data_IF_696463784034
#
_entry.id   IF_696463784034
#
_cell.length_a   1.000
_cell.length_b   1.000
_cell.length_c   1.000
_cell.angle_alpha   90.00
_cell.angle_beta   90.00
_cell.angle_gamma   90.00
#
_symmetry.space_group_name_H-M   'P 1'
#
loop_
_entity.id
_entity.type
_entity.pdbx_description
1 polymer ?
#
# COMPACT_ATOMS: atom_id res chain seq x y z
N UNK A 1 7.87 -1.49 21.76
CA UNK A 1 9.42 -1.94 22.57
C UNK A 1 10.52 -1.35 21.81
N UNK A 2 10.67 -1.94 20.31
CA UNK A 2 11.01 -1.72 19.22
C UNK A 2 10.82 -0.07 19.17
N UNK A 3 9.72 0.54 18.84
CA UNK A 3 9.16 1.63 18.20
C UNK A 3 8.94 1.33 16.91
N UNK A 4 9.92 2.36 15.92
CA UNK A 4 9.72 2.18 14.92
C UNK A 4 11.06 1.53 13.71
N UNK A 5 11.81 0.63 14.72
CA UNK A 5 12.95 0.22 14.52
C UNK A 5 12.53 -0.93 13.94
N UNK A 6 13.84 -1.51 13.23
CA UNK A 6 13.49 -2.56 12.84
C UNK A 6 14.29 -3.64 13.41
N UNK A 7 14.13 -5.32 13.33
CA UNK A 7 14.97 -6.47 14.18
C UNK A 7 16.66 -5.97 14.12
N UNK A 8 17.01 -5.26 12.78
CA UNK A 8 18.84 -5.60 12.52
C UNK A 8 18.87 -4.47 13.32
N UNK A 9 18.35 -2.49 13.24
CA UNK A 9 18.76 -1.99 14.09
C UNK A 9 18.66 -1.99 15.28
N UNK A 10 17.78 -2.96 15.72
CA UNK A 10 17.40 -3.02 17.20
C UNK A 10 18.69 -4.06 17.83
N UNK A 11 18.70 -5.34 17.06
CA UNK A 11 20.65 -6.05 17.26
C UNK A 11 21.81 -5.20 17.47
N UNK A 12 21.79 -3.78 16.26
CA UNK A 12 23.10 -3.66 16.62
C UNK A 12 23.51 -2.39 17.88
N UNK A 13 21.79 -1.76 18.04
CA UNK A 13 21.93 -0.85 19.86
C UNK A 13 21.99 -1.48 20.95
N UNK A 14 21.44 -3.21 20.88
CA UNK A 14 20.76 -3.90 22.28
C UNK A 14 20.83 -5.14 22.30
N UNK A 15 21.69 -6.32 22.32
CA UNK A 15 20.99 -7.23 21.98
C UNK A 15 20.51 -7.93 23.34
N UNK A 16 20.74 -7.44 24.49
CA UNK A 16 19.34 -7.37 25.73
C UNK A 16 18.29 -6.99 24.86
N UNK A 17 18.00 -5.96 24.52
CA UNK A 17 16.66 -5.17 24.17
C UNK A 17 16.48 -6.19 23.37
N UNK A 18 16.86 -6.35 22.25
CA UNK A 18 16.26 -7.56 21.24
C UNK A 18 15.76 -8.82 21.72
N UNK A 19 16.68 -9.20 22.49
CA UNK A 19 16.11 -10.72 23.46
C UNK A 19 14.90 -10.58 23.96
N UNK A 20 15.05 -9.60 25.11
CA UNK A 20 13.86 -9.24 25.47
C UNK A 20 12.55 -9.32 25.25
N UNK A 21 12.64 -8.38 23.69
CA UNK A 21 11.63 -7.97 22.67
C UNK A 21 11.14 -9.61 22.41
N UNK A 22 11.63 -10.44 21.65
CA UNK A 22 11.96 -11.51 21.24
C UNK A 22 11.06 -12.59 22.03
N UNK A 23 11.85 -12.38 23.68
CA UNK A 23 10.87 -13.35 24.82
C UNK A 23 9.36 -12.79 24.53
N UNK A 24 9.15 -11.30 24.83
CA UNK A 24 7.60 -11.00 24.64
C UNK A 24 6.96 -10.93 23.80
N UNK A 25 7.28 -11.20 22.20
CA UNK A 25 6.37 -12.08 21.53
C UNK A 25 6.25 -13.13 21.47
N UNK A 26 7.27 -13.81 21.37
CA UNK A 26 6.81 -15.37 21.87
C UNK A 26 6.00 -15.65 23.01
N UNK A 27 5.90 -15.27 24.09
CA UNK A 27 5.22 -15.12 25.45
C UNK A 27 4.08 -14.33 24.67
N UNK A 28 3.86 -13.32 24.47
CA UNK A 28 2.40 -12.92 23.49
C UNK A 28 1.58 -13.94 23.11
N UNK A 29 2.57 -14.80 22.17
CA UNK A 29 1.74 -15.84 21.00
C UNK A 29 1.06 -16.81 22.22
N UNK A 30 2.29 -17.57 22.60
CA UNK A 30 1.82 -18.28 23.80
C UNK A 30 0.39 -18.35 24.82
N UNK A 31 0.63 -16.88 24.99
CA UNK A 31 -1.01 -16.49 26.04
C UNK A 31 -1.82 -16.05 25.46
N UNK A 32 -1.72 -15.61 23.84
CA UNK A 32 -2.99 -15.59 23.39
C UNK A 32 -3.41 -16.64 22.61
N UNK A 33 -2.86 -18.25 22.57
CA UNK A 33 -3.13 -19.12 21.44
C UNK A 33 -4.36 -19.45 22.28
N UNK A 34 -4.95 -19.90 23.31
CA UNK A 34 -5.83 -20.25 23.63
C UNK A 34 -7.35 -19.49 23.97
N UNK A 35 -7.13 -18.29 24.15
CA UNK A 35 -8.26 -17.30 24.07
C UNK A 35 -8.38 -16.98 22.17
N UNK A 36 -7.91 -16.98 21.80
CA UNK A 36 -8.27 -17.09 20.68
C UNK A 36 -8.73 -18.34 19.97
N UNK A 37 -8.28 -19.93 20.12
CA UNK A 37 -8.88 -20.88 19.84
C UNK A 37 -10.39 -20.70 19.98
N UNK A 38 -10.29 -20.35 21.93
CA UNK A 38 -12.05 -20.27 22.18
C UNK A 38 -12.54 -19.33 21.43
N UNK A 39 -12.50 -17.95 21.31
CA UNK A 39 -13.03 -17.41 19.98
C UNK A 39 -13.53 -17.66 18.82
N UNK A 40 -12.19 -18.72 18.50
CA UNK A 40 -12.64 -19.71 16.96
C UNK A 40 -14.08 -20.20 16.85
N UNK A 41 -13.80 -20.97 18.24
CA UNK A 41 -14.61 -21.96 18.36
C UNK A 41 -16.47 -21.19 18.63
N UNK A 42 -16.82 -19.99 19.48
CA UNK A 42 -17.74 -19.73 20.02
C UNK A 42 -18.43 -18.60 18.54
N UNK A 43 -17.06 -18.28 17.37
CA UNK A 43 -17.86 -17.55 16.88
C UNK A 43 -18.14 -18.47 15.29
N UNK A 44 -18.14 -20.09 15.51
CA UNK A 44 -17.89 -20.60 14.38
C UNK A 44 -16.94 -20.85 13.34
N UNK A 45 -15.84 -20.12 13.49
CA UNK A 45 -15.18 -20.17 12.23
C UNK A 45 -13.87 -21.21 12.76
N UNK A 46 -13.97 -22.64 13.74
CA UNK A 46 -12.99 -23.08 14.02
C UNK A 46 -12.87 -23.92 12.59
N UNK A 47 -13.98 -24.30 11.93
CA UNK A 47 -13.63 -25.04 10.83
C UNK A 47 -13.02 -24.27 9.97
N UNK A 48 -13.46 -22.90 9.42
CA UNK A 48 -12.66 -22.56 8.42
C UNK A 48 -10.84 -22.23 9.05
N UNK A 49 -10.39 -22.10 10.05
CA UNK A 49 -9.40 -21.85 10.81
C UNK A 49 -8.49 -23.29 10.61
N UNK A 50 -9.16 -24.19 10.85
CA UNK A 50 -8.33 -26.12 10.58
C UNK A 50 -8.10 -26.28 9.80
N UNK A 51 -9.45 -25.97 8.89
CA UNK A 51 -9.46 -27.05 7.73
C UNK A 51 -9.08 -26.09 6.42
N UNK A 52 -8.83 -25.15 6.28
CA UNK A 52 -8.37 -23.71 5.23
C UNK A 52 -7.06 -23.40 5.55
N UNK A 53 -7.31 -22.17 6.78
CA UNK A 53 -6.06 -21.46 6.95
C UNK A 53 -5.15 -21.96 7.47
N UNK A 54 -4.78 -23.07 8.31
CA UNK A 54 -4.03 -23.83 8.99
C UNK A 54 -3.13 -24.87 7.20
N UNK A 55 -3.71 -25.74 6.92
CA UNK A 55 -3.14 -26.28 5.53
C UNK A 55 -2.59 -25.40 4.64
N UNK A 56 -3.70 -24.09 4.12
CA UNK A 56 -2.50 -23.37 3.47
C UNK A 56 -1.07 -22.98 3.43
N UNK A 57 -0.72 -22.73 4.63
CA UNK A 57 0.87 -22.23 5.57
C UNK A 57 1.45 -23.13 4.68
N UNK A 58 1.08 -24.10 4.37
CA UNK A 58 2.36 -25.11 3.53
C UNK A 58 2.49 -25.32 1.60
N UNK A 59 0.89 -25.01 1.82
CA UNK A 59 0.90 -24.76 0.04
C UNK A 59 1.46 -23.01 -0.12
N UNK A 60 1.34 -21.92 0.63
CA UNK A 60 1.94 -21.14 0.40
C UNK A 60 3.67 -21.06 0.47
N UNK A 61 3.98 -21.77 1.49
CA UNK A 61 5.23 -22.01 1.71
C UNK A 61 5.57 -22.66 0.44
N UNK A 62 5.14 -23.92 -0.16
CA UNK A 62 5.56 -24.71 -1.24
C UNK A 62 5.66 -23.17 -2.53
N UNK A 63 4.57 -22.06 -2.51
CA UNK A 63 4.57 -21.45 -3.59
C UNK A 63 5.69 -20.69 -3.42
N UNK A 64 5.99 -20.39 -2.33
CA UNK A 64 7.50 -19.21 -1.74
C UNK A 64 8.68 -20.15 -2.01
N UNK A 65 8.61 -21.37 -2.37
CA UNK A 65 10.12 -21.83 -2.70
C UNK A 65 10.24 -22.35 -3.77
N UNK A 66 9.02 -22.19 -4.91
CA UNK A 66 9.32 -22.33 -6.17
C UNK A 66 9.54 -20.99 -6.54
N UNK A 67 8.84 -19.92 -6.66
CA UNK A 67 8.85 -18.94 -7.06
C UNK A 67 8.02 -18.70 -8.23
N UNK A 68 7.94 -17.83 -9.04
CA UNK A 68 7.39 -17.00 -10.09
C UNK A 68 8.71 -16.79 -10.97
N UNK A 69 8.71 -17.39 -12.10
CA UNK A 69 9.52 -16.65 -13.63
C UNK A 69 9.51 -15.50 -13.71
N UNK A 70 9.64 -14.33 -13.53
CA UNK A 70 9.60 -13.14 -14.37
C UNK A 70 10.73 -12.68 -15.28
N UNK A 71 9.89 -12.05 -16.07
CA UNK A 71 10.82 -11.50 -17.45
C UNK A 71 11.29 -10.28 -16.58
N UNK A 72 12.55 -9.49 -16.20
CA UNK A 72 12.73 -8.59 -15.53
C UNK A 72 12.87 -7.23 -17.06
N UNK A 73 13.06 -7.25 -18.25
CA UNK A 73 13.95 -6.65 -19.04
C UNK A 73 12.18 -6.55 -19.39
N UNK A 74 10.91 -7.05 -19.82
CA UNK A 74 9.91 -6.66 -20.05
C UNK A 74 8.69 -5.59 -18.83
N UNK A 75 9.27 -6.16 -17.88
CA UNK A 75 8.92 -5.52 -16.68
C UNK A 75 9.07 -4.09 -16.66
N UNK A 76 10.91 -3.81 -16.52
CA UNK A 76 11.24 -2.39 -17.09
C UNK A 76 10.77 -1.59 -18.46
N UNK A 77 10.37 -2.30 -19.44
CA UNK A 77 10.26 -1.95 -20.93
C UNK A 77 8.48 -0.90 -20.39
N UNK A 78 8.10 -1.83 -19.75
CA UNK A 78 6.68 -1.42 -18.50
C UNK A 78 6.23 -0.45 -17.97
N UNK A 79 7.37 -0.84 -17.09
CA UNK A 79 7.40 0.72 -16.56
C UNK A 79 7.65 1.86 -16.83
N UNK A 80 8.90 1.66 -18.11
CA UNK A 80 9.13 2.60 -18.85
C UNK A 80 7.64 3.95 -19.78
N UNK A 81 6.78 2.62 -20.31
CA UNK A 81 6.09 3.04 -21.10
C UNK A 81 5.03 3.93 -19.94
N UNK A 82 4.65 2.96 -18.71
CA UNK A 82 3.75 3.47 -17.55
C UNK A 82 4.46 4.97 -17.11
N UNK A 83 5.84 5.65 -17.34
CA UNK A 83 6.50 6.85 -17.00
C UNK A 83 6.15 7.94 -17.94
N UNK A 84 5.74 7.35 -18.75
CA UNK A 84 5.72 8.62 -19.94
C UNK A 84 4.21 9.32 -20.02
N UNK A 85 3.10 7.74 -19.95
CA UNK A 85 2.13 8.68 -19.48
C UNK A 85 1.53 9.20 -17.94
N UNK A 86 2.49 8.84 -17.04
CA UNK A 86 2.54 9.65 -15.56
C UNK A 86 3.11 11.12 -16.18
N UNK A 87 3.87 11.22 -16.30
CA UNK A 87 4.89 12.60 -16.91
C UNK A 87 3.78 13.65 -17.73
N UNK A 88 3.36 12.65 -18.51
CA UNK A 88 2.25 13.51 -19.53
C UNK A 88 0.71 13.69 -18.62
N UNK A 89 0.18 13.21 -17.59
CA UNK A 89 -0.71 13.57 -17.16
C UNK A 89 -0.51 14.67 -16.12
N UNK A 90 1.17 14.25 -15.32
CA UNK A 90 1.60 15.30 -14.73
C UNK A 90 1.25 16.87 -14.99
N UNK A 91 1.84 17.04 -15.97
CA UNK A 91 1.75 18.15 -16.91
C UNK A 91 0.23 18.71 -17.04
N UNK A 92 -0.39 17.48 -17.37
CA UNK A 92 -1.79 18.35 -17.86
C UNK A 92 -2.43 18.39 -16.45
N UNK A 93 -2.62 17.72 -15.44
CA UNK A 93 -2.99 17.94 -14.03
C UNK A 93 -2.78 19.55 -13.55
N UNK A 94 -1.33 19.74 -13.94
CA UNK A 94 -0.70 21.20 -13.21
C UNK A 94 -0.99 22.83 -14.07
N UNK A 95 -1.62 22.11 -15.89
CA UNK A 95 -1.88 22.80 -16.43
C UNK A 95 -3.50 23.14 -16.09
N UNK A 96 -4.33 22.34 -16.04
CA UNK A 96 -5.36 22.37 -15.50
C UNK A 96 -5.21 23.06 -13.89
N UNK A 97 -4.81 23.27 -13.00
CA UNK A 97 -4.21 23.26 -12.04
C UNK A 97 -4.27 25.09 -11.89
N UNK A 98 -3.34 25.13 -12.87
CA UNK A 98 -2.66 26.66 -13.32
C UNK A 98 -1.47 26.79 -12.17
N UNK A 99 -0.50 25.87 -11.50
CA UNK A 99 0.18 25.71 -11.21
C UNK A 99 0.77 24.40 -11.09
N UNK A 100 1.58 23.81 -10.34
CA UNK A 100 2.91 22.96 -9.82
C UNK A 100 2.32 22.76 -8.60
N UNK A 101 1.80 21.46 -8.44
CA UNK A 101 2.15 20.93 -7.28
C UNK A 101 2.28 19.44 -6.64
N UNK A 102 2.74 18.97 -5.32
CA UNK A 102 2.70 17.20 -5.51
C UNK A 102 1.74 16.86 -5.04
N UNK A 103 1.14 16.08 -6.33
CA UNK A 103 0.01 15.18 -6.51
C UNK A 103 -0.35 13.93 -5.94
N UNK A 104 0.98 13.42 -5.43
CA UNK A 104 0.60 12.10 -4.44
C UNK A 104 0.93 13.00 -2.71
N UNK A 105 0.34 14.22 -2.50
CA UNK A 105 0.33 15.04 -1.20
C UNK A 105 -0.95 15.08 -1.18
N UNK A 106 -1.91 14.06 -0.34
CA UNK A 106 -3.38 14.14 -0.32
C UNK A 106 -3.58 15.91 0.24
N UNK A 107 -2.88 16.67 1.02
CA UNK A 107 -2.93 17.82 1.66
C UNK A 107 -3.18 18.64 0.57
N UNK A 108 -2.19 19.44 -0.39
CA UNK A 108 -1.74 19.77 -1.64
C UNK A 108 -3.18 19.32 -2.60
N UNK A 109 -3.92 18.44 -2.57
CA UNK A 109 -4.35 18.22 -3.98
C UNK A 109 -5.71 18.78 -3.22
N UNK A 110 -5.90 18.37 -1.75
CA UNK A 110 -7.60 19.10 -1.70
C UNK A 110 -7.19 20.48 -1.54
N UNK A 111 -6.12 21.25 -1.49
CA UNK A 111 -6.12 22.63 -1.66
C UNK A 111 -6.34 23.32 -2.85
N UNK A 112 -5.55 22.41 -4.16
CA UNK A 112 -5.62 22.82 -4.80
C UNK A 112 -7.82 22.22 -5.66
N UNK A 113 -8.09 20.99 -5.34
CA UNK A 113 -9.23 20.67 -5.87
C UNK A 113 -10.50 21.79 -5.26
N UNK A 114 -10.39 21.77 -3.49
CA UNK A 114 -11.69 22.35 -3.18
C UNK A 114 -11.53 23.46 -2.74
N UNK A 115 -10.17 24.51 -2.81
CA UNK A 115 -10.06 25.68 -2.00
C UNK A 115 -9.83 26.89 -3.79
N UNK A 116 -9.04 26.22 -4.21
CA UNK A 116 -8.60 27.14 -5.48
C UNK A 116 -9.55 27.09 -6.65
N UNK A 117 -9.49 25.70 -7.06
CA UNK A 117 -10.53 25.62 -7.86
C UNK A 117 -11.86 25.29 -7.90
N UNK A 118 -12.36 25.54 -6.59
CA UNK A 118 -13.57 25.53 -6.14
C UNK A 118 -14.75 24.27 -6.46
N UNK A 119 -14.15 23.10 -6.37
CA UNK A 119 -14.47 22.02 -6.87
C UNK A 119 -15.80 21.95 -5.77
N UNK A 120 -17.57 21.32 -6.12
CA UNK A 120 -18.35 20.94 -5.31
C UNK A 120 -18.09 19.65 -5.09
N UNK A 121 -19.07 19.48 -3.97
CA UNK A 121 -18.74 17.95 -3.07
C UNK A 121 -17.75 16.95 -2.50
N UNK A 122 -16.41 18.34 -1.90
CA UNK A 122 -15.55 17.84 -1.11
C UNK A 122 -16.05 17.60 0.42
N UNK A 123 -15.40 16.34 0.85
CA UNK A 123 -15.95 16.11 2.07
C UNK A 123 -14.57 16.63 2.81
N UNK A 124 -14.86 17.52 4.15
CA UNK A 124 -13.87 17.86 5.02
C UNK A 124 -13.75 16.89 5.97
N UNK A 125 -12.68 16.92 6.70
CA UNK A 125 -11.95 16.15 7.59
C UNK A 125 -11.16 17.26 8.58
N UNK A 126 -10.79 16.64 9.47
CA UNK A 126 -9.76 17.28 10.38
C UNK A 126 -8.92 17.78 10.36
N UNK A 127 -8.08 16.93 9.28
CA UNK A 127 -6.56 17.58 8.63
C UNK A 127 -7.11 18.28 7.15
N UNK A 128 -8.30 18.54 6.93
CA UNK A 128 -8.26 19.20 5.58
C UNK A 128 -9.48 19.09 4.82
N UNK A 129 -9.50 18.32 3.60
CA UNK A 129 -10.24 18.06 2.38
C UNK A 129 -9.56 16.19 2.18
N UNK A 130 -11.09 15.55 1.82
CA UNK A 130 -10.72 14.22 1.82
C UNK A 130 -10.39 14.09 0.41
N UNK A 131 -9.41 13.32 -0.22
CA UNK A 131 -9.03 12.91 -1.07
C UNK A 131 -9.04 11.71 -1.79
N UNK A 132 -9.93 11.15 -1.18
CA UNK A 132 -9.98 9.27 -1.04
C UNK A 132 -10.90 8.90 -2.69
N UNK A 133 -10.55 7.95 -3.12
CA UNK A 133 -10.96 7.58 -4.18
C UNK A 133 -12.30 7.62 -4.59
N UNK A 134 -13.50 6.89 -3.32
CA UNK A 134 -14.42 7.00 -3.37
C UNK A 134 -15.56 8.44 -3.86
N UNK A 135 -14.28 9.14 -3.16
CA UNK A 135 -14.84 10.85 -3.01
C UNK A 135 -14.48 11.43 -4.99
N UNK A 136 -13.54 11.02 -4.92
CA UNK A 136 -12.78 11.42 -6.22
C UNK A 136 -13.80 10.95 -7.61
N UNK A 137 -13.89 9.68 -7.83
CA UNK A 137 -14.97 8.84 -8.66
C UNK A 137 -16.53 9.68 -8.95
N UNK A 138 -16.74 9.94 -7.41
CA UNK A 138 -18.28 10.53 -8.12
C UNK A 138 -18.16 12.22 -8.44
N UNK A 139 -16.86 12.77 -8.73
CA UNK A 139 -16.50 14.19 -8.92
C UNK A 139 -15.53 14.03 -10.91
N UNK A 140 -15.31 12.51 -11.40
CA UNK A 140 -14.51 12.64 -12.41
C UNK A 140 -15.88 12.90 -13.40
N UNK A 141 -16.62 12.85 -13.47
CA UNK A 141 -18.18 12.84 -15.07
C UNK A 141 -17.50 14.56 -14.81
N UNK A 142 -17.63 15.10 -13.53
CA UNK A 142 -18.48 16.89 -14.14
C UNK A 142 -16.71 17.73 -14.37
N UNK A 143 -15.56 16.50 -13.72
CA UNK A 143 -14.35 17.65 -13.42
C UNK A 143 -13.23 17.00 -14.29
N UNK A 144 -12.76 17.13 -15.32
CA UNK A 144 -11.56 16.45 -16.11
C UNK A 144 -10.47 16.33 -15.46
N UNK A 145 -9.70 17.31 -14.43
CA UNK A 145 -8.76 17.54 -13.83
C UNK A 145 -8.67 16.15 -12.67
N UNK A 146 -9.87 15.67 -12.41
CA UNK A 146 -10.42 14.76 -11.05
C UNK A 146 -10.35 13.20 -11.54
N UNK A 147 -10.22 13.58 -13.30
CA UNK A 147 -10.20 11.61 -14.41
C UNK A 147 -8.59 12.07 -14.00
N UNK A 148 -8.21 12.68 -14.58
CA UNK A 148 -6.49 12.74 -14.53
C UNK A 148 -6.07 12.41 -13.67
N UNK A 149 -5.81 13.01 -12.55
CA UNK A 149 -5.71 12.20 -11.28
C UNK A 149 -5.82 11.38 -10.82
N UNK A 150 -7.72 10.68 -10.83
CA UNK A 150 -7.25 8.77 -10.53
C UNK A 150 -6.96 8.34 -11.66
N UNK A 151 -6.59 8.30 -12.74
CA UNK A 151 -5.69 8.08 -13.75
C UNK A 151 -4.00 7.62 -13.54
N UNK A 152 -3.26 9.13 -13.07
CA UNK A 152 -2.43 9.27 -12.25
C UNK A 152 -2.18 8.32 -11.02
N UNK A 153 -2.83 8.37 -10.44
CA UNK A 153 -2.54 7.62 -9.36
C UNK A 153 -2.80 6.13 -9.50
N UNK A 154 -3.65 5.50 -9.80
CA UNK A 154 -3.57 4.20 -10.79
C UNK A 154 -2.29 3.95 -11.29
N UNK A 155 -1.91 4.82 -12.35
CA UNK A 155 -0.33 4.39 -13.05
C UNK A 155 0.78 4.24 -12.03
N UNK A 156 1.14 5.69 -11.28
CA UNK A 156 1.92 5.66 -10.25
C UNK A 156 1.86 4.69 -9.27
N UNK A 157 0.85 3.98 -9.02
CA UNK A 157 0.68 2.39 -8.16
C UNK A 157 1.26 1.97 -8.95
N UNK A 158 0.86 1.54 -10.64
CA UNK A 158 0.69 0.39 -11.39
C UNK A 158 2.76 0.32 -11.08
N UNK A 159 2.80 1.27 -11.85
CA UNK A 159 4.80 1.22 -11.65
C UNK A 159 5.49 1.44 -10.26
N UNK A 160 5.01 2.13 -9.01
CA UNK A 160 5.67 1.80 -8.09
C UNK A 160 5.65 0.37 -7.23
N UNK A 161 4.52 -0.20 -7.74
CA UNK A 161 4.27 -1.37 -6.37
C UNK A 161 4.60 -2.59 -7.25
N UNK A 162 4.19 -2.50 -8.85
CA UNK A 162 4.48 -3.58 -9.70
C UNK A 162 5.37 -3.53 -10.44
N UNK A 163 5.89 -2.73 -11.07
CA UNK A 163 7.13 -2.71 -12.28
C UNK A 163 8.26 -2.14 -11.31
N UNK A 164 8.65 -1.23 -10.47
CA UNK A 164 9.79 -0.80 -10.11
C UNK A 164 9.72 -1.90 -9.20
N UNK A 165 8.61 -2.10 -7.90
CA UNK A 165 8.91 -3.30 -6.91
C UNK A 165 9.19 -4.23 -7.12
N UNK A 166 8.35 -4.99 -8.30
CA UNK A 166 8.49 -6.56 -8.10
C UNK A 166 10.28 -6.64 -9.01
N UNK A 167 10.90 -5.54 -9.74
CA UNK A 167 11.99 -5.53 -10.73
C UNK A 167 12.80 -5.52 -9.45
N UNK A 168 12.82 -5.06 -7.93
CA UNK A 168 13.39 -5.55 -7.01
C UNK A 168 14.03 -6.25 -5.96
N UNK A 169 12.84 -7.47 -6.26
CA UNK A 169 12.89 -8.78 -5.67
C UNK A 169 13.21 -9.59 -6.79
N UNK A 170 13.46 -9.51 -7.70
CA UNK A 170 13.74 -10.55 -8.81
C UNK A 170 15.13 -10.84 -8.34
N UNK A 171 15.14 -12.68 -7.58
CA UNK A 171 16.76 -12.98 -7.60
C UNK A 171 17.03 -13.10 -8.85
N UNK A 172 18.94 -13.38 -8.88
CA UNK A 172 19.46 -14.06 -9.55
C UNK A 172 19.43 -15.30 -9.29
N UNK A 173 19.55 -16.36 -10.75
CA UNK A 173 18.96 -17.71 -10.80
C UNK A 173 20.27 -18.40 -9.97
#
# INVERSE_FOLDING_TARGET
LLGKKTAEKAWEESVEGLTFWACYMAYTAFACQMPMCETLRETGMWNVYTQIELPLIFTLDSMEKWGISVKGEELKSYGEKLNVRIEELEKLIWQQAGEEFNINSPKQMGVILFEKLGLKGGKKTKTGYSTAADILEKLAPEYPIVKDILEYRQLTKLKSTYADGLANVIAED
#
